data_IF_009930876667
#
_entry.id   IF_009930876667
#
_cell.length_a   1.000
_cell.length_b   1.000
_cell.length_c   1.000
_cell.angle_alpha   90.00
_cell.angle_beta   90.00
_cell.angle_gamma   90.00
#
_symmetry.space_group_name_H-M   'P 1'
#
loop_
_entity.id
_entity.type
_entity.pdbx_description
1 polymer ?
#
# COMPACT_ATOMS: atom_id res chain seq x y z
N UNK A 1 -1.88 7.62 -17.12
CA UNK A 1 -3.24 7.11 -18.06
C UNK A 1 -4.89 7.87 -17.63
N UNK A 2 -5.85 8.00 -18.10
CA UNK A 2 -6.99 9.15 -17.79
C UNK A 2 -7.60 8.60 -16.83
N UNK A 3 -7.55 9.99 -16.15
CA UNK A 3 -8.29 9.21 -14.38
C UNK A 3 -9.45 8.22 -14.35
N UNK A 4 -10.37 7.95 -14.73
CA UNK A 4 -11.25 6.94 -14.85
C UNK A 4 -10.20 5.38 -14.48
N UNK A 5 -9.40 5.48 -15.99
CA UNK A 5 -8.54 4.08 -15.83
C UNK A 5 -7.70 3.83 -14.42
N UNK A 6 -7.22 5.04 -14.19
CA UNK A 6 -6.55 4.93 -12.92
C UNK A 6 -7.08 4.71 -11.75
N UNK A 7 -7.88 5.22 -11.62
CA UNK A 7 -9.19 4.51 -9.85
C UNK A 7 -9.00 3.07 -10.31
N UNK A 8 -9.26 2.81 -11.84
CA UNK A 8 -9.83 0.80 -11.92
C UNK A 8 -8.61 0.32 -11.36
N UNK A 9 -7.55 1.10 -11.68
CA UNK A 9 -6.31 0.62 -11.36
C UNK A 9 -6.11 0.55 -9.68
N UNK A 10 -6.34 1.51 -9.38
CA UNK A 10 -6.71 1.90 -7.87
C UNK A 10 -7.54 0.85 -6.96
N UNK A 11 -8.34 0.55 -7.69
CA UNK A 11 -9.59 -0.07 -6.95
C UNK A 11 -8.60 -1.74 -6.60
N UNK A 12 -8.70 -1.92 -7.81
CA UNK A 12 -8.20 -3.30 -8.09
C UNK A 12 -6.70 -3.49 -7.16
N UNK A 13 -6.02 -2.59 -7.25
CA UNK A 13 -4.59 -2.93 -6.55
C UNK A 13 -5.10 -2.72 -5.06
N UNK A 14 -5.88 -1.67 -4.63
CA UNK A 14 -6.04 -1.51 -3.26
C UNK A 14 -7.07 -2.91 -2.76
N UNK A 15 -7.59 -3.65 -3.45
CA UNK A 15 -8.50 -4.91 -3.42
C UNK A 15 -7.30 -5.81 -2.63
N UNK A 16 -6.29 -5.82 -3.40
CA UNK A 16 -5.44 -7.11 -3.39
C UNK A 16 -4.32 -6.84 -2.17
N UNK A 17 -4.41 -5.45 -2.06
CA UNK A 17 -3.41 -5.14 -0.89
C UNK A 17 -4.05 -5.25 0.28
N UNK A 18 -5.63 -5.04 0.45
CA UNK A 18 -6.40 -5.39 1.90
C UNK A 18 -6.18 -7.17 2.17
N UNK A 19 -6.57 -7.47 1.01
CA UNK A 19 -6.65 -9.28 0.86
C UNK A 19 -4.83 -9.73 1.29
N UNK A 20 -3.60 -9.51 1.38
CA UNK A 20 -2.00 -9.47 1.57
C UNK A 20 -2.36 -9.18 2.72
N UNK A 21 -2.56 -7.83 3.34
CA UNK A 21 -1.97 -7.39 4.58
C UNK A 21 -2.73 -7.50 5.49
N UNK A 22 -3.87 -7.91 5.82
CA UNK A 22 -4.84 -9.04 6.11
C UNK A 22 -4.42 -10.14 7.27
N UNK A 23 -3.30 -10.61 6.08
CA UNK A 23 -2.59 -11.69 6.34
C UNK A 23 -1.51 -11.73 7.14
N UNK A 24 -1.04 -10.69 7.16
CA UNK A 24 0.33 -9.99 7.90
C UNK A 24 0.20 -10.55 9.53
N UNK A 25 -0.79 -9.98 10.20
CA UNK A 25 -0.54 -10.06 11.82
C UNK A 25 -0.88 -12.15 12.01
N UNK A 26 -1.33 -12.87 11.27
CA UNK A 26 -1.05 -13.86 11.73
C UNK A 26 0.25 -14.82 11.22
N UNK A 27 0.96 -14.27 9.96
CA UNK A 27 2.33 -14.34 9.59
C UNK A 27 3.25 -14.02 10.22
N UNK A 28 3.19 -12.80 11.29
CA UNK A 28 3.85 -12.62 11.92
C UNK A 28 3.98 -13.28 13.00
N UNK A 29 2.73 -13.00 13.36
CA UNK A 29 2.86 -14.40 14.44
C UNK A 29 3.85 -15.75 14.48
N UNK A 30 3.19 -16.28 13.43
CA UNK A 30 3.97 -17.72 12.83
C UNK A 30 5.47 -17.32 13.32
N UNK A 31 5.93 -16.30 12.59
CA UNK A 31 7.36 -16.40 12.39
C UNK A 31 7.90 -15.64 13.87
N UNK A 32 7.86 -15.11 14.61
CA UNK A 32 7.82 -14.83 15.80
C UNK A 32 7.94 -15.68 16.53
N UNK A 33 6.80 -16.83 16.60
CA UNK A 33 6.78 -17.55 17.49
C UNK A 33 8.05 -18.79 17.15
N UNK A 34 7.80 -19.17 15.70
CA UNK A 34 8.68 -20.27 15.12
C UNK A 34 10.22 -19.96 15.70
N UNK A 35 10.88 -18.52 15.70
CA UNK A 35 12.28 -17.95 15.85
C UNK A 35 12.20 -17.76 17.27
N UNK A 36 11.06 -17.66 18.24
CA UNK A 36 10.98 -17.73 19.48
C UNK A 36 11.30 -15.75 20.12
N UNK A 37 11.00 -15.05 18.78
CA UNK A 37 11.56 -13.78 18.69
C UNK A 37 11.03 -13.17 20.46
N UNK A 38 11.38 -12.27 21.14
CA UNK A 38 10.49 -11.89 22.17
C UNK A 38 11.20 -10.09 21.41
N UNK A 39 9.72 -9.41 22.28
CA UNK A 39 9.71 -7.93 22.15
C UNK A 39 11.14 -7.06 22.86
N UNK A 40 11.36 -6.20 22.12
CA UNK A 40 10.61 -5.71 20.92
C UNK A 40 10.98 -6.18 19.35
N UNK A 41 11.40 -6.96 19.23
CA UNK A 41 12.37 -7.35 18.44
C UNK A 41 11.34 -8.39 17.01
N UNK A 42 9.82 -8.48 17.92
CA UNK A 42 9.19 -8.77 16.82
C UNK A 42 7.97 -7.92 16.11
N UNK A 43 8.67 -6.69 16.58
CA UNK A 43 7.90 -5.26 15.88
C UNK A 43 8.95 -5.16 15.10
N UNK A 44 10.25 -5.27 15.17
CA UNK A 44 10.91 -5.42 13.73
C UNK A 44 10.76 -6.28 12.50
N UNK A 45 10.39 -7.46 13.27
CA UNK A 45 9.72 -8.65 12.16
C UNK A 45 8.27 -8.15 11.38
N UNK A 46 7.54 -7.51 12.16
CA UNK A 46 6.13 -6.84 11.68
C UNK A 46 6.37 -5.68 10.70
N UNK A 47 7.67 -4.68 11.19
CA UNK A 47 7.99 -3.72 10.07
C UNK A 47 8.67 -4.01 8.72
N UNK A 48 9.33 -4.80 8.73
CA UNK A 48 10.09 -5.68 7.69
C UNK A 48 9.36 -6.43 6.50
N UNK A 49 7.83 -7.04 7.49
CA UNK A 49 6.74 -7.96 6.64
C UNK A 49 5.83 -6.69 5.37
N UNK A 50 5.78 -5.23 6.65
CA UNK A 50 5.11 -4.38 6.01
C UNK A 50 6.18 -3.38 4.42
N UNK A 51 7.30 -3.57 5.07
CA UNK A 51 8.09 -2.83 4.46
C UNK A 51 8.44 -3.42 3.04
N UNK A 52 8.44 -4.90 3.03
CA UNK A 52 8.32 -5.59 1.87
C UNK A 52 7.00 -5.33 0.77
N UNK A 53 6.18 -5.86 1.44
CA UNK A 53 5.17 -5.75 1.31
C UNK A 53 4.55 -4.52 0.52
N UNK A 54 4.88 -3.10 1.22
CA UNK A 54 4.95 -1.81 0.71
C UNK A 54 5.59 -1.56 -0.71
N UNK A 55 6.85 -2.40 -0.99
CA UNK A 55 8.08 -2.28 -2.24
C UNK A 55 6.72 -2.99 -3.00
N UNK A 56 6.76 -4.16 -2.86
CA UNK A 56 6.16 -4.89 -3.98
C UNK A 56 5.08 -4.28 -4.49
N UNK A 57 4.08 -3.86 -3.59
CA UNK A 57 3.11 -3.35 -4.17
C UNK A 57 3.17 -1.87 -4.62
N UNK A 58 3.97 -0.54 -4.29
CA UNK A 58 4.85 0.17 -5.08
C UNK A 58 4.95 0.12 -6.66
N UNK A 59 5.76 -1.36 -6.35
CA UNK A 59 6.65 -1.77 -8.03
C UNK A 59 4.77 -2.46 -9.13
N UNK A 60 4.37 -3.01 -8.26
CA UNK A 60 2.75 -3.14 -9.32
C UNK A 60 2.15 -2.08 -9.18
N UNK A 61 2.02 -0.72 -8.83
CA UNK A 61 1.41 0.19 -8.98
C UNK A 61 1.86 1.10 -9.94
N UNK A 62 3.17 1.01 -10.06
CA UNK A 62 3.80 1.68 -11.30
C UNK A 62 3.73 0.83 -12.56
N UNK A 63 3.70 -0.70 -12.43
CA UNK A 63 3.09 -1.45 -13.82
C UNK A 63 2.19 -1.11 -14.07
N UNK A 64 1.13 -0.76 -13.27
CA UNK A 64 -1.00 -0.59 -13.50
C UNK A 64 -0.60 0.41 -13.62
N UNK A 65 0.21 1.50 -14.30
CA UNK A 65 0.53 2.81 -14.67
C UNK A 65 0.28 4.03 -13.63
N UNK A 66 1.12 4.46 -12.51
CA UNK A 66 0.83 4.86 -11.50
C UNK A 66 -0.37 4.60 -10.82
N UNK A 67 -1.12 3.97 -10.44
CA UNK A 67 -1.98 3.05 -9.76
C UNK A 67 -1.29 3.13 -8.19
N UNK A 68 -2.32 3.59 -7.36
CA UNK A 68 -1.78 3.55 -5.92
C UNK A 68 -2.86 2.82 -5.12
N UNK A 69 -2.38 2.35 -4.04
CA UNK A 69 -3.16 1.71 -2.92
C UNK A 69 -3.79 2.38 -1.64
N UNK A 70 -3.21 3.51 -1.68
CA UNK A 70 -2.98 4.18 -0.56
C UNK A 70 -3.04 5.47 -0.37
N UNK A 71 -4.30 6.29 -0.09
CA UNK A 71 -5.04 7.67 0.04
C UNK A 71 -4.06 9.23 0.72
N UNK A 72 -3.19 8.44 1.50
CA UNK A 72 -2.54 9.01 2.07
C UNK A 72 -1.11 9.22 1.94
N UNK A 73 -0.67 8.12 0.50
CA UNK A 73 0.22 8.30 -0.50
C UNK A 73 0.37 9.79 -1.32
N UNK A 74 -1.10 9.52 -1.79
CA UNK A 74 -1.89 10.87 -2.88
C UNK A 74 -1.74 11.12 -2.25
N UNK A 75 -2.47 11.93 -0.85
CA UNK A 75 -2.58 13.29 -0.55
C UNK A 75 -1.37 13.90 0.19
N UNK A 76 -0.57 12.92 0.94
CA UNK A 76 0.92 13.61 1.36
C UNK A 76 2.00 13.97 0.13
N UNK A 77 1.83 13.28 -1.05
CA UNK A 77 2.70 13.92 -1.80
C UNK A 77 2.10 15.00 -2.78
N UNK A 78 0.91 14.85 -2.71
CA UNK A 78 0.28 16.41 -3.84
C UNK A 78 0.43 17.41 -2.47
N UNK A 79 0.68 17.66 -0.78
CA UNK A 79 0.53 18.31 -0.14
C UNK A 79 2.07 18.83 -0.21
N UNK A 80 2.86 17.74 -0.39
CA UNK A 80 4.56 18.26 -0.69
C UNK A 80 4.73 19.51 -2.22
N UNK A 81 3.82 19.31 -2.89
CA UNK A 81 4.01 19.32 -4.52
C UNK A 81 4.82 18.95 -4.94
N UNK A 82 4.99 17.19 -4.39
CA UNK A 82 5.29 16.43 -5.46
C UNK A 82 4.20 15.18 -5.75
N UNK A 83 4.61 14.81 -7.72
CA UNK A 83 3.43 13.81 -7.92
C UNK A 83 2.77 14.41 -8.45
N UNK A 84 1.69 13.59 -9.62
CA UNK A 84 1.05 14.13 -10.33
C UNK A 84 -0.37 14.27 -10.58
N UNK A 85 -0.87 14.00 -9.30
CA UNK A 85 -2.29 14.19 -8.99
C UNK A 85 -2.65 16.00 -8.57
N UNK A 86 -3.68 15.95 -9.01
CA UNK A 86 -4.32 17.18 -8.39
C UNK A 86 -5.74 17.38 -7.79
N UNK A 87 -6.79 18.01 -7.19
CA UNK A 87 -7.68 18.09 -6.23
C UNK A 87 -8.66 17.28 -6.78
N UNK A 88 -9.17 16.94 -8.12
CA UNK A 88 -9.77 16.67 -8.68
C UNK A 88 -9.59 15.17 -9.22
N UNK A 89 -8.64 14.48 -9.46
CA UNK A 89 -7.76 13.37 -9.61
C UNK A 89 -8.75 12.50 -8.16
N UNK A 90 -7.77 13.10 -7.24
CA UNK A 90 -7.96 13.07 -5.87
C UNK A 90 -9.51 11.64 -5.70
N UNK A 91 -10.04 13.31 -5.66
CA UNK A 91 -11.61 13.32 -5.67
C UNK A 91 -12.33 11.80 -6.45
N UNK A 92 -11.77 11.52 -7.36
CA UNK A 92 -11.77 10.34 -8.12
C UNK A 92 -11.52 9.28 -7.23
N UNK A 93 -10.30 9.44 -7.49
CA UNK A 93 -9.42 7.94 -6.87
C UNK A 93 -9.68 7.30 -5.26
N UNK A 94 -9.73 8.58 -4.63
CA UNK A 94 -10.01 8.28 -3.24
C UNK A 94 -11.07 7.28 -2.53
N UNK A 95 -12.24 6.78 -3.73
CA UNK A 95 -13.55 6.43 -3.03
C UNK A 95 -12.78 4.80 -3.82
N UNK A 96 -11.98 4.89 -4.85
CA UNK A 96 -11.70 3.00 -5.47
C UNK A 96 -10.56 3.42 -4.11
N UNK A 97 -10.17 3.86 -3.65
CA UNK A 97 -9.05 3.21 -2.54
C UNK A 97 -9.70 2.64 -1.32
#
# INVERSE_FOLDING_TARGET
MGVVRLAIGDAVITFLWVIVAASLAPLGTIITSYFQVQPPLDLLVMTALIFLLVVVFNVVGDLLGDASFNPTANASFYAAGLGNDSLFSMAIRFPAQ
#
